data_IF_545040907944
#
_entry.id   IF_545040907944
#
_cell.length_a   1.000
_cell.length_b   1.000
_cell.length_c   1.000
_cell.angle_alpha   90.00
_cell.angle_beta   90.00
_cell.angle_gamma   90.00
#
_symmetry.space_group_name_H-M   'P 1'
#
loop_
_entity.id
_entity.type
_entity.pdbx_description
1 polymer ?
#
# COMPACT_ATOMS: atom_id res chain seq x y z
N UNK A 1 -46.74 -5.01 47.34
CA UNK A 1 -47.31 -6.10 45.48
C UNK A 1 -46.69 -4.47 45.36
N UNK A 2 -45.12 -4.76 44.73
CA UNK A 2 -44.79 -3.43 43.66
C UNK A 2 -44.77 -3.40 42.39
N UNK A 3 -45.65 -2.44 41.95
CA UNK A 3 -45.56 -2.11 40.24
C UNK A 3 -44.06 -2.44 39.71
N UNK A 4 -43.93 -2.98 38.24
CA UNK A 4 -42.95 -3.05 37.17
C UNK A 4 -43.11 -2.57 36.01
N UNK A 5 -43.52 -1.61 35.79
CA UNK A 5 -43.39 -1.18 34.28
C UNK A 5 -41.75 -0.24 34.61
N UNK A 6 -41.16 -0.11 33.65
CA UNK A 6 -41.42 0.70 32.19
C UNK A 6 -39.79 -0.24 31.34
N UNK A 7 -40.40 -0.32 30.20
CA UNK A 7 -39.09 -0.27 29.28
C UNK A 7 -39.01 0.48 29.10
N UNK A 8 -37.82 1.07 28.83
CA UNK A 8 -37.27 2.73 27.73
C UNK A 8 -36.44 1.86 27.24
N UNK A 9 -36.06 1.19 25.92
CA UNK A 9 -35.03 0.73 24.55
C UNK A 9 -35.16 2.56 24.19
N UNK A 10 -33.99 3.03 24.48
CA UNK A 10 -33.58 3.70 23.38
C UNK A 10 -32.90 3.54 22.40
N UNK A 11 -33.20 3.44 21.15
CA UNK A 11 -31.92 2.90 20.36
C UNK A 11 -30.83 3.77 20.09
N UNK A 12 -29.66 4.21 20.67
CA UNK A 12 -28.99 5.43 20.66
C UNK A 12 -27.91 5.11 19.33
N UNK A 13 -28.41 5.30 18.12
CA UNK A 13 -27.98 5.48 16.96
C UNK A 13 -26.57 5.64 16.90
N UNK A 14 -25.82 4.79 17.10
CA UNK A 14 -24.20 4.95 16.58
C UNK A 14 -23.75 5.51 15.61
N UNK A 15 -23.97 6.49 14.88
CA UNK A 15 -23.24 7.15 14.01
C UNK A 15 -21.79 6.74 13.79
N UNK A 16 -20.96 6.02 12.91
CA UNK A 16 -19.66 5.41 12.53
C UNK A 16 -19.54 6.29 11.49
N UNK A 17 -18.99 7.35 11.92
CA UNK A 17 -18.29 8.20 10.91
C UNK A 17 -17.32 7.43 9.72
N UNK A 18 -17.72 6.81 8.99
CA UNK A 18 -16.93 5.73 7.96
C UNK A 18 -16.12 7.12 7.63
N UNK A 19 -14.96 6.81 7.99
CA UNK A 19 -13.70 7.56 7.46
C UNK A 19 -13.85 7.35 6.01
N UNK A 20 -13.62 8.30 4.88
CA UNK A 20 -13.60 8.58 3.48
C UNK A 20 -12.45 7.90 3.60
N UNK A 21 -11.85 6.63 3.41
CA UNK A 21 -10.64 5.74 2.52
C UNK A 21 -10.86 6.73 1.49
N UNK A 22 -9.95 7.78 1.11
CA UNK A 22 -9.34 8.39 -0.35
C UNK A 22 -9.26 7.48 -1.12
N UNK A 23 -9.80 6.75 -2.19
CA UNK A 23 -10.28 5.58 -2.67
C UNK A 23 -8.59 6.46 -3.20
N UNK A 24 -7.72 5.16 -3.59
CA UNK A 24 -6.21 5.49 -4.55
C UNK A 24 -6.63 5.93 -6.01
N UNK A 25 -5.95 7.10 -6.36
CA UNK A 25 -6.70 7.77 -7.49
C UNK A 25 -5.72 6.85 -8.58
N UNK A 26 -5.56 5.97 -8.07
CA UNK A 26 -4.64 4.50 -9.40
C UNK A 26 -5.92 3.51 -9.51
N UNK A 27 -7.14 3.59 -9.44
CA UNK A 27 -8.13 2.44 -10.06
C UNK A 27 -8.00 2.38 -11.48
N UNK A 28 -7.97 4.55 -11.78
CA UNK A 28 -8.07 3.72 -13.68
C UNK A 28 -6.81 3.04 -13.95
N UNK A 29 -5.26 2.74 -13.67
CA UNK A 29 -4.15 2.51 -13.47
C UNK A 29 -4.03 1.17 -13.50
N UNK A 30 -5.04 0.14 -13.40
CA UNK A 30 -5.30 -1.02 -13.70
C UNK A 30 -4.56 -1.89 -14.50
N UNK A 31 -3.80 -2.89 -14.17
CA UNK A 31 -3.71 -4.06 -15.40
C UNK A 31 -4.13 -4.32 -16.56
N UNK A 32 -3.73 -4.36 -17.60
CA UNK A 32 -4.00 -4.51 -18.85
C UNK A 32 -2.89 -6.09 -19.19
N UNK A 33 -3.42 -6.52 -20.77
CA UNK A 33 -2.94 -7.48 -21.68
C UNK A 33 -1.04 -7.11 -21.22
N UNK A 34 -0.82 -6.10 -22.12
CA UNK A 34 0.65 -5.67 -22.10
C UNK A 34 1.45 -5.19 -20.62
N UNK A 35 0.69 -4.26 -19.78
CA UNK A 35 1.02 -3.10 -18.61
C UNK A 35 0.67 -3.94 -17.99
N UNK A 36 2.01 -4.06 -16.50
CA UNK A 36 1.10 -3.60 -15.13
C UNK A 36 0.79 -2.49 -14.60
N UNK A 37 -0.39 -2.67 -13.95
CA UNK A 37 -1.11 -1.61 -13.72
C UNK A 37 -0.22 -0.94 -12.22
N UNK A 38 -0.26 0.35 -12.01
CA UNK A 38 0.02 0.75 -10.78
C UNK A 38 -1.06 1.00 -9.45
N UNK A 39 -2.20 0.04 -9.80
CA UNK A 39 -2.65 0.01 -8.97
C UNK A 39 -2.28 -1.54 -8.30
N UNK A 40 -2.31 -2.26 -8.88
CA UNK A 40 -1.29 -3.51 -8.32
C UNK A 40 -0.18 -3.22 -7.74
N UNK A 41 0.75 -3.02 -8.09
CA UNK A 41 2.00 -2.33 -7.52
C UNK A 41 1.60 -1.57 -6.40
N UNK A 42 0.67 -1.05 -6.45
CA UNK A 42 0.40 -0.36 -4.83
C UNK A 42 -0.36 -1.22 -3.89
N UNK A 43 -1.41 -1.53 -4.80
CA UNK A 43 -1.84 -2.71 -3.13
C UNK A 43 -1.07 -4.25 -2.57
N UNK A 44 -0.12 -4.53 -3.91
CA UNK A 44 0.92 -5.34 -3.49
C UNK A 44 1.79 -4.72 -2.32
N UNK A 45 2.44 -3.65 -2.33
CA UNK A 45 3.35 -2.82 -1.38
C UNK A 45 2.32 -2.64 -0.18
N UNK A 46 1.51 -2.34 0.18
CA UNK A 46 0.40 -1.91 1.06
C UNK A 46 -0.03 -3.35 1.86
N UNK A 47 -0.13 -4.37 1.35
CA UNK A 47 -0.20 -5.45 1.91
C UNK A 47 0.84 -6.49 2.16
N UNK A 48 1.97 -5.67 1.82
CA UNK A 48 3.38 -5.84 2.38
C UNK A 48 3.41 -5.13 3.87
N UNK A 49 3.73 -4.03 3.17
CA UNK A 49 3.14 -3.01 4.47
C UNK A 49 2.70 -3.38 5.96
N UNK A 50 0.89 -3.90 5.41
CA UNK A 50 0.34 -3.83 6.71
C UNK A 50 0.48 -5.35 7.34
N UNK A 51 1.23 -6.49 6.72
CA UNK A 51 1.21 -7.54 7.23
C UNK A 51 2.63 -7.32 8.12
N UNK A 52 3.92 -6.55 7.74
CA UNK A 52 5.40 -5.83 8.24
C UNK A 52 4.59 -5.00 9.58
N UNK A 53 3.77 -4.08 9.50
CA UNK A 53 3.61 -3.64 10.59
C UNK A 53 2.65 -4.74 12.01
N UNK A 54 1.93 -5.48 11.06
CA UNK A 54 0.72 -6.16 11.95
C UNK A 54 2.02 -6.90 12.80
N UNK A 55 3.32 -7.40 12.42
CA UNK A 55 4.28 -8.60 12.66
C UNK A 55 5.12 -7.30 13.70
N UNK A 56 5.52 -6.72 14.12
CA UNK A 56 6.65 -5.90 14.34
C UNK A 56 6.00 -4.49 15.24
N UNK A 57 4.93 -4.58 15.03
CA UNK A 57 3.84 -3.34 15.71
C UNK A 57 4.94 -1.61 15.68
N UNK A 58 5.06 -1.75 14.38
CA UNK A 58 5.66 -0.92 14.04
C UNK A 58 4.91 -0.17 12.82
N UNK A 59 4.49 0.99 12.28
CA UNK A 59 3.95 2.04 11.65
C UNK A 59 4.53 2.44 10.29
N UNK A 60 4.73 1.59 9.69
CA UNK A 60 4.80 2.44 8.10
C UNK A 60 3.99 2.40 7.00
N UNK A 61 3.93 3.68 6.34
CA UNK A 61 3.11 3.79 5.62
C UNK A 61 3.92 4.13 4.22
N UNK A 62 3.06 3.34 2.87
CA UNK A 62 3.57 3.62 1.37
C UNK A 62 3.07 4.79 0.98
N UNK A 63 4.23 5.34 0.16
CA UNK A 63 3.78 6.13 -0.50
C UNK A 63 3.19 5.56 -2.14
N UNK A 64 2.22 6.42 -2.72
CA UNK A 64 2.06 6.22 -4.08
C UNK A 64 2.78 5.66 -5.24
N UNK A 65 2.90 4.96 -5.98
CA UNK A 65 3.89 4.60 -7.40
C UNK A 65 4.04 6.01 -7.67
N UNK A 66 5.20 6.40 -8.89
CA UNK A 66 5.67 7.30 -9.37
C UNK A 66 4.83 6.98 -10.43
N UNK A 67 3.70 7.63 -10.85
CA UNK A 67 2.94 7.92 -12.49
C UNK A 67 3.97 7.77 -13.77
N UNK A 68 4.84 8.01 -13.32
CA UNK A 68 5.80 8.08 -14.80
C UNK A 68 6.25 6.19 -15.06
N UNK A 69 6.29 5.33 -14.43
CA UNK A 69 6.37 3.98 -13.89
C UNK A 69 5.55 3.03 -14.95
N UNK A 70 6.55 2.45 -16.08
CA UNK A 70 5.63 1.21 -17.13
C UNK A 70 6.22 0.66 -17.32
N UNK A 71 5.97 -0.41 -16.63
CA UNK A 71 6.43 -2.34 -16.81
C UNK A 71 5.78 -3.40 -17.18
N UNK A 72 5.98 -4.08 -17.73
CA UNK A 72 5.53 -5.18 -18.47
C UNK A 72 4.94 -5.89 -17.68
N UNK A 73 3.46 -6.34 -18.31
CA UNK A 73 2.26 -7.03 -17.14
C UNK A 73 3.18 -8.37 -16.43
N UNK A 74 3.13 -8.53 -15.37
CA UNK A 74 4.01 -9.52 -14.26
C UNK A 74 2.74 -11.43 -14.99
N UNK A 75 3.45 -12.25 -15.42
CA UNK A 75 2.74 -13.56 -16.21
C UNK A 75 3.17 -14.08 -14.99
N UNK A 76 3.48 -14.05 -13.72
CA UNK A 76 3.71 -14.34 -12.50
C UNK A 76 3.51 -14.07 -11.74
N UNK A 77 2.93 -14.54 -9.82
CA UNK A 77 2.59 -13.28 -8.64
C UNK A 77 3.71 -12.40 -8.64
N UNK A 78 3.67 -11.47 -7.96
CA UNK A 78 4.42 -10.49 -7.60
C UNK A 78 5.38 -10.78 -6.16
N UNK A 79 6.51 -10.71 -6.10
CA UNK A 79 6.96 -10.74 -4.63
C UNK A 79 7.07 -9.45 -4.40
N UNK A 80 7.12 -8.99 -3.00
CA UNK A 80 7.06 -8.11 -2.03
C UNK A 80 7.92 -7.96 -0.97
N UNK A 81 9.19 -6.95 -0.60
CA UNK A 81 9.95 -7.02 0.14
C UNK A 81 10.43 -6.13 0.68
N UNK A 82 11.66 -5.59 1.75
CA UNK A 82 12.15 -4.59 2.02
C UNK A 82 12.89 -4.56 1.44
N UNK A 83 13.64 -3.56 0.85
CA UNK A 83 14.55 -2.76 0.18
C UNK A 83 14.91 -1.65 0.84
N UNK A 84 16.52 -1.09 0.21
CA UNK A 84 16.97 0.27 0.47
C UNK A 84 17.30 0.63 -1.00
N UNK A 85 17.09 2.60 -0.82
CA UNK A 85 17.24 3.16 -1.71
C UNK A 85 18.40 4.19 -1.41
N UNK A 86 19.37 4.79 -2.09
CA UNK A 86 20.31 5.72 -1.67
C UNK A 86 20.43 6.75 -3.02
N UNK A 87 20.39 7.90 -1.84
CA UNK A 87 20.18 9.56 -2.35
C UNK A 87 21.27 10.37 -1.84
N UNK A 88 21.55 11.12 -2.77
CA UNK A 88 22.61 11.99 -2.68
C UNK A 88 22.25 13.56 -2.22
N UNK A 89 22.22 13.95 -1.32
CA UNK A 89 21.91 15.41 -0.97
C UNK A 89 22.60 16.23 -1.58
N UNK A 90 22.27 17.72 -1.86
CA UNK A 90 22.96 18.40 -2.68
C UNK A 90 24.61 18.85 -1.85
N UNK A 91 24.71 18.75 -0.51
CA UNK A 91 26.32 18.35 0.06
C UNK A 91 26.83 17.62 0.06
N UNK A 92 26.42 16.63 -0.89
CA UNK A 92 27.11 15.32 -1.03
C UNK A 92 26.82 13.96 0.12
N UNK A 93 26.19 14.43 1.12
CA UNK A 93 26.30 13.25 2.10
C UNK A 93 25.33 12.50 1.38
N UNK A 94 25.50 10.79 1.44
CA UNK A 94 24.68 9.75 1.42
C UNK A 94 23.70 9.91 2.28
N UNK A 95 22.41 9.27 1.81
CA UNK A 95 21.14 9.40 2.40
C UNK A 95 20.51 7.76 2.01
N UNK A 96 20.42 6.82 3.09
CA UNK A 96 20.27 5.34 3.11
C UNK A 96 18.65 5.57 3.47
N UNK A 97 17.35 5.62 2.38
CA UNK A 97 16.07 5.57 2.83
C UNK A 97 15.50 3.69 2.43
N UNK A 98 14.68 3.38 3.79
CA UNK A 98 13.96 2.33 3.32
C UNK A 98 13.16 2.59 2.32
N UNK A 99 13.17 1.64 1.43
CA UNK A 99 11.71 1.30 0.61
C UNK A 99 11.20 -0.01 0.67
N UNK A 100 9.95 -0.37 -0.22
CA UNK A 100 9.37 -1.54 -0.50
C UNK A 100 9.35 -1.73 -1.79
N UNK A 101 9.99 -2.87 -2.51
CA UNK A 101 10.03 -3.57 -3.57
C UNK A 101 9.42 -4.17 -3.92
N UNK A 102 8.28 -4.25 -5.17
CA UNK A 102 7.91 -4.73 -5.50
C UNK A 102 8.51 -5.58 -7.20
N UNK A 103 8.43 -6.80 -7.03
CA UNK A 103 9.44 -7.45 -7.81
C UNK A 103 8.37 -8.49 -9.02
N UNK A 104 8.75 -8.28 -10.00
CA UNK A 104 8.22 -9.24 -11.34
C UNK A 104 9.63 -10.43 -11.47
N UNK A 105 9.56 -11.29 -10.74
CA UNK A 105 10.50 -12.12 -11.72
C UNK A 105 10.62 -12.72 -13.53
N UNK A 106 9.91 -12.26 -13.94
CA UNK A 106 8.86 -13.02 -15.16
C UNK A 106 7.63 -11.95 -15.38
N UNK A 107 7.67 -10.76 -16.58
CA UNK A 107 6.74 -10.63 -17.47
C UNK A 107 6.21 -11.20 -18.37
N UNK A 108 5.25 -10.93 -18.93
CA UNK A 108 5.07 -11.40 -20.16
C UNK A 108 6.07 -11.11 -21.57
N UNK A 109 6.73 -9.58 -21.52
CA UNK A 109 7.68 -9.90 -22.49
C UNK A 109 9.50 -10.97 -22.37
N UNK A 110 9.09 -11.62 -21.06
CA UNK A 110 9.99 -12.26 -20.69
C UNK A 110 11.34 -11.89 -19.79
N UNK A 111 11.05 -10.51 -19.49
CA UNK A 111 12.34 -9.53 -18.62
C UNK A 111 11.89 -9.47 -17.27
N UNK A 112 12.64 -9.40 -16.17
CA UNK A 112 12.28 -9.31 -14.95
C UNK A 112 12.30 -7.72 -14.89
N UNK A 113 11.59 -7.26 -13.72
CA UNK A 113 11.72 -5.68 -13.49
C UNK A 113 11.45 -6.08 -11.81
N UNK A 114 11.43 -4.61 -11.31
CA UNK A 114 11.05 -4.03 -10.19
C UNK A 114 11.32 -2.80 -10.32
N UNK A 115 10.17 -2.61 -8.76
CA UNK A 115 9.57 -1.31 -8.58
C UNK A 115 9.69 -1.13 -7.61
N UNK A 116 10.39 0.33 -6.68
CA UNK A 116 10.36 0.31 -5.08
C UNK A 116 9.71 1.53 -4.87
N UNK A 117 8.78 1.80 -3.64
CA UNK A 117 8.06 2.87 -2.91
C UNK A 117 8.31 2.74 -1.96
N UNK A 118 8.20 4.33 -1.65
CA UNK A 118 9.23 4.91 -0.67
C UNK A 118 8.05 4.41 0.72
N UNK A 119 8.59 4.45 2.14
CA UNK A 119 7.68 4.54 3.09
C UNK A 119 8.53 5.86 3.59
N UNK A 120 7.11 6.24 4.42
CA UNK A 120 7.47 6.61 5.64
C UNK A 120 6.98 6.13 7.31
N UNK A 121 7.80 6.87 8.36
CA UNK A 121 6.94 6.14 9.50
C UNK A 121 5.37 7.06 9.71
N UNK A 122 4.32 6.39 9.80
CA UNK A 122 3.21 7.15 10.15
C UNK A 122 3.13 7.49 11.11
N UNK A 123 2.83 9.21 11.31
CA UNK A 123 2.81 9.98 12.76
C UNK A 123 1.60 9.82 13.40
#
# INVERSE_FOLDING_TARGET
>A
MLRRAWVAILPGMVLSMDCLAAGSSLEEWRSNDAIHGLYEIDQAARAFVAAENARSQARWAVAEPNLKTLVARCSVPLDTRWGKIRLFAPDGRELTGRVVEVVCPKSVSGESWKVSLRVSSAS
#
